data_IF_960288192630
#
_entry.id   IF_960288192630
#
_cell.length_a   1.000
_cell.length_b   1.000
_cell.length_c   1.000
_cell.angle_alpha   90.00
_cell.angle_beta   90.00
_cell.angle_gamma   90.00
#
_symmetry.space_group_name_H-M   'P 1'
#
loop_
_entity.id
_entity.type
_entity.pdbx_description
1 polymer ?
#
# COMPACT_ATOMS: atom_id res chain seq x y z
N UNK A 1 -0.91 34.62 -85.92
CA UNK A 1 -0.14 33.56 -85.00
C UNK A 1 1.46 33.67 -84.52
N UNK A 2 0.85 34.24 -83.17
CA UNK A 2 2.01 33.86 -82.60
C UNK A 2 2.02 33.59 -80.85
N UNK A 3 2.89 32.74 -80.60
CA UNK A 3 3.07 32.28 -79.11
C UNK A 3 2.97 33.10 -78.00
N UNK A 4 2.72 32.76 -77.18
CA UNK A 4 3.31 33.21 -75.95
C UNK A 4 3.89 32.14 -75.21
N UNK A 5 5.22 33.05 -74.53
CA UNK A 5 6.33 32.09 -73.63
C UNK A 5 5.85 31.59 -72.36
N UNK A 6 5.85 30.67 -71.94
CA UNK A 6 5.40 29.87 -70.62
C UNK A 6 6.65 29.94 -69.73
N UNK A 7 6.41 31.46 -68.40
CA UNK A 7 7.30 31.35 -67.49
C UNK A 7 6.77 30.51 -66.24
N UNK A 8 7.71 29.32 -66.31
CA UNK A 8 7.55 28.66 -65.12
C UNK A 8 8.14 29.55 -63.87
N UNK A 9 7.34 29.95 -62.96
CA UNK A 9 7.65 30.00 -61.32
C UNK A 9 8.09 28.80 -60.72
N UNK A 10 9.22 28.84 -60.69
CA UNK A 10 9.82 27.37 -59.57
C UNK A 10 9.59 28.07 -58.02
N UNK A 11 7.95 27.85 -57.28
CA UNK A 11 8.18 28.25 -55.45
C UNK A 11 8.61 27.54 -55.00
N UNK A 12 10.33 27.46 -54.67
CA UNK A 12 10.67 26.92 -53.46
C UNK A 12 10.03 26.73 -52.19
N UNK A 13 8.84 26.01 -51.93
CA UNK A 13 8.80 25.78 -50.20
C UNK A 13 9.38 25.06 -49.34
N UNK A 14 10.08 25.81 -48.70
CA UNK A 14 11.13 25.67 -47.60
C UNK A 14 9.71 25.01 -46.64
N UNK A 15 9.61 24.09 -46.35
CA UNK A 15 8.78 23.24 -45.22
C UNK A 15 9.86 23.31 -44.07
N UNK A 16 9.21 24.19 -42.91
CA UNK A 16 9.61 24.27 -41.95
C UNK A 16 9.31 23.08 -40.61
N UNK A 17 9.35 22.11 -40.82
CA UNK A 17 8.77 20.96 -40.04
C UNK A 17 9.13 21.22 -38.48
N UNK A 18 8.35 21.97 -37.21
CA UNK A 18 8.97 21.63 -35.92
C UNK A 18 9.62 20.91 -35.76
N UNK A 19 10.98 20.76 -35.42
CA UNK A 19 11.37 19.27 -34.66
C UNK A 19 10.45 19.25 -33.18
N UNK A 20 10.01 18.41 -33.24
CA UNK A 20 9.33 17.68 -31.46
C UNK A 20 10.80 17.06 -30.71
N UNK A 21 11.49 18.02 -30.35
CA UNK A 21 11.74 17.68 -29.46
C UNK A 21 11.38 17.97 -27.77
N UNK A 22 11.72 16.77 -27.01
CA UNK A 22 11.79 16.73 -25.77
C UNK A 22 10.21 16.02 -25.44
N UNK A 23 10.44 14.42 -26.06
CA UNK A 23 9.57 13.61 -25.02
C UNK A 23 10.14 13.13 -23.42
N UNK A 24 10.44 14.73 -22.78
CA UNK A 24 10.68 14.27 -21.32
C UNK A 24 10.31 13.01 -20.68
N UNK A 25 11.59 12.13 -21.22
CA UNK A 25 11.43 10.73 -19.85
C UNK A 25 11.06 10.80 -18.62
N UNK A 26 9.68 10.55 -18.20
CA UNK A 26 9.36 10.75 -16.58
C UNK A 26 10.49 10.11 -16.06
N UNK A 27 10.93 10.55 -15.31
CA UNK A 27 11.89 10.07 -14.06
C UNK A 27 11.72 8.26 -14.03
N UNK A 28 12.35 7.62 -14.20
CA UNK A 28 12.23 5.83 -13.67
C UNK A 28 11.62 6.02 -12.34
N UNK A 29 10.46 4.86 -12.63
CA UNK A 29 9.76 4.97 -11.12
C UNK A 29 10.83 4.21 -9.92
N UNK A 30 11.04 4.56 -8.58
CA UNK A 30 11.81 4.33 -7.77
C UNK A 30 11.90 3.17 -8.45
N UNK A 31 13.13 2.35 -8.13
CA UNK A 31 13.54 0.84 -8.41
C UNK A 31 13.03 0.73 -6.83
N UNK A 32 12.31 -0.92 -6.80
CA UNK A 32 12.58 -1.41 -5.72
C UNK A 32 13.72 -1.79 -5.11
N UNK A 33 13.84 -1.78 -3.97
CA UNK A 33 15.51 -2.11 -3.05
C UNK A 33 15.35 -3.71 -3.48
N UNK A 34 16.89 -3.92 -3.67
CA UNK A 34 17.09 -5.55 -4.28
C UNK A 34 17.15 -6.26 -3.01
N UNK A 35 16.45 -5.64 -2.04
CA UNK A 35 16.62 -6.47 -0.96
C UNK A 35 14.54 -7.04 -0.58
N UNK A 36 14.71 -8.75 -0.42
CA UNK A 36 13.63 -9.59 -0.44
C UNK A 36 13.01 -8.42 0.95
N UNK A 37 12.09 -7.25 0.75
CA UNK A 37 10.68 -6.67 1.66
C UNK A 37 10.29 -7.97 2.77
N UNK A 38 9.93 -6.64 4.16
CA UNK A 38 9.79 -7.50 5.29
C UNK A 38 8.26 -8.36 5.24
N UNK A 39 7.63 -9.15 5.21
CA UNK A 39 6.53 -9.51 5.32
C UNK A 39 5.80 -10.62 6.41
N UNK A 40 4.57 -10.29 6.80
CA UNK A 40 3.45 -11.32 7.47
C UNK A 40 3.02 -12.29 6.99
N UNK A 41 3.37 -13.56 7.17
CA UNK A 41 2.88 -14.73 6.70
C UNK A 41 1.97 -15.43 7.99
N UNK A 42 0.44 -15.82 7.56
CA UNK A 42 -0.59 -16.13 8.16
C UNK A 42 -1.15 -17.42 7.70
N UNK A 43 -0.93 -18.74 8.29
CA UNK A 43 -1.43 -19.76 8.15
C UNK A 43 -3.08 -19.36 8.46
N UNK A 44 -3.88 -20.18 7.04
CA UNK A 44 -4.97 -20.21 6.75
C UNK A 44 -5.72 -21.38 6.82
N UNK A 45 -7.12 -22.15 6.69
CA UNK A 45 -7.37 -23.50 6.22
C UNK A 45 -7.29 -23.71 4.61
N UNK A 46 -6.80 -22.59 3.84
CA UNK A 46 -6.28 -22.91 2.43
C UNK A 46 -4.98 -22.44 2.25
N UNK A 47 -4.42 -23.10 3.41
CA UNK A 47 -2.52 -22.58 3.35
C UNK A 47 -1.96 -21.44 3.77
N UNK A 48 -0.81 -21.09 3.71
CA UNK A 48 -0.14 -19.63 3.83
C UNK A 48 -0.92 -19.02 2.81
N UNK A 49 -1.12 -17.27 3.71
CA UNK A 49 -1.11 -16.27 2.87
C UNK A 49 -0.04 -14.91 3.02
N UNK A 50 0.68 -14.14 2.40
CA UNK A 50 1.51 -13.33 2.31
C UNK A 50 0.87 -11.96 2.48
N UNK A 51 1.72 -10.99 3.22
CA UNK A 51 1.24 -9.66 3.28
C UNK A 51 2.96 -8.83 3.28
N UNK A 52 3.18 -7.87 2.14
CA UNK A 52 4.62 -7.36 2.21
C UNK A 52 4.10 -6.50 3.23
N UNK A 53 4.96 -5.66 4.03
CA UNK A 53 4.53 -5.04 5.18
C UNK A 53 5.76 -4.00 5.06
N UNK A 54 5.22 -2.48 5.30
CA UNK A 54 5.78 -1.46 6.23
C UNK A 54 5.68 -1.59 7.78
N UNK A 55 7.08 -2.08 8.25
CA UNK A 55 7.43 -1.84 9.99
C UNK A 55 7.36 -0.64 10.57
N UNK A 56 6.48 -0.45 11.16
CA UNK A 56 6.46 1.12 12.36
C UNK A 56 6.81 0.69 13.80
N UNK A 57 7.94 1.31 14.43
CA UNK A 57 7.96 0.91 15.92
C UNK A 57 8.08 2.85 16.64
N UNK A 58 8.25 3.47 16.40
CA UNK A 58 8.37 4.82 17.05
C UNK A 58 6.85 5.11 17.07
N UNK A 59 6.86 6.17 17.80
CA UNK A 59 5.40 6.25 18.67
C UNK A 59 5.09 7.38 17.50
N UNK A 60 5.77 8.39 17.02
CA UNK A 60 5.68 9.27 16.02
C UNK A 60 5.05 8.55 14.59
N UNK A 61 6.09 7.41 14.59
CA UNK A 61 5.13 6.56 12.90
C UNK A 61 4.31 5.94 13.32
N UNK A 62 3.56 5.19 14.83
CA UNK A 62 2.52 4.12 15.20
C UNK A 62 1.47 5.36 14.87
N UNK A 63 1.56 6.46 15.42
CA UNK A 63 0.41 7.39 15.74
C UNK A 63 0.11 7.87 14.18
N UNK A 64 0.99 7.75 12.80
CA UNK A 64 0.87 8.23 11.66
C UNK A 64 -0.40 7.16 11.22
N UNK A 65 0.57 5.89 11.10
CA UNK A 65 0.18 4.79 10.28
C UNK A 65 -0.42 5.10 8.95
N UNK A 66 -1.51 4.84 8.70
CA UNK A 66 -2.13 4.91 7.04
C UNK A 66 -2.81 5.86 6.75
N UNK A 67 -2.34 7.37 7.69
CA UNK A 67 -3.52 8.25 7.51
C UNK A 67 -2.50 8.81 5.88
N UNK A 68 -3.40 9.70 5.27
CA UNK A 68 -3.48 10.31 3.73
C UNK A 68 -3.44 9.18 2.98
N UNK A 69 -2.97 8.18 2.96
CA UNK A 69 -2.68 7.66 2.18
C UNK A 69 -4.05 7.32 0.96
N UNK A 70 -4.16 7.52 -0.33
CA UNK A 70 -5.23 7.29 -0.77
C UNK A 70 -5.25 5.94 -1.35
N UNK A 71 -4.20 5.18 -1.83
CA UNK A 71 -4.14 3.65 -2.27
C UNK A 71 -3.30 2.85 -1.40
N UNK A 72 -3.62 1.44 -1.46
CA UNK A 72 -2.70 0.38 -0.58
C UNK A 72 -2.61 -0.89 -1.64
N UNK A 73 -1.72 -1.36 -1.62
CA UNK A 73 -1.56 -2.32 -2.85
C UNK A 73 -1.71 -3.55 -2.28
N UNK A 74 -2.93 -4.23 -3.17
CA UNK A 74 -3.55 -5.23 -2.57
C UNK A 74 -3.01 -6.49 -1.37
N UNK A 75 -2.06 -6.94 -1.40
CA UNK A 75 -1.31 -7.46 -0.43
C UNK A 75 -0.09 -7.05 0.24
N UNK A 76 -0.44 -5.55 0.49
CA UNK A 76 0.59 -4.61 1.12
C UNK A 76 -0.10 -4.49 2.52
N UNK A 77 0.39 -3.91 3.37
CA UNK A 77 0.11 -3.75 4.74
C UNK A 77 0.88 -2.74 5.41
N UNK A 78 0.52 -2.71 6.55
CA UNK A 78 1.65 -1.84 7.85
C UNK A 78 1.49 -2.58 8.99
N UNK A 79 2.39 -2.86 9.73
CA UNK A 79 3.34 -3.88 10.83
C UNK A 79 3.16 -2.78 11.81
N UNK A 80 2.70 -2.72 13.04
CA UNK A 80 2.99 -1.94 13.82
C UNK A 80 3.60 -3.09 15.18
N UNK A 81 4.83 -2.33 15.60
CA UNK A 81 5.62 -2.87 16.73
C UNK A 81 4.96 -2.30 17.84
N UNK A 82 4.07 -2.62 18.74
CA UNK A 82 3.38 -1.83 19.87
C UNK A 82 4.38 -1.48 20.83
N UNK A 83 5.33 -2.58 20.97
CA UNK A 83 6.31 -2.25 22.15
C UNK A 83 5.82 -2.98 23.73
N UNK A 84 4.54 -3.01 23.66
CA UNK A 84 3.57 -3.68 25.07
C UNK A 84 2.65 -4.40 24.90
N UNK A 85 2.69 -5.40 25.47
CA UNK A 85 1.33 -6.39 25.03
C UNK A 85 0.02 -5.88 25.50
N UNK A 86 -0.69 -5.67 25.45
CA UNK A 86 -2.38 -4.44 26.29
C UNK A 86 -3.35 -4.78 25.08
N UNK A 87 -4.90 -4.60 25.53
CA UNK A 87 -5.34 -4.42 24.72
C UNK A 87 -5.24 -3.10 24.17
N UNK A 88 -5.19 -3.02 22.48
CA UNK A 88 -4.80 -1.73 21.57
C UNK A 88 -6.22 -1.07 21.12
N UNK A 89 -6.33 -0.02 20.99
CA UNK A 89 -7.15 0.49 20.28
C UNK A 89 -6.58 1.53 19.42
N UNK A 90 -7.50 1.37 18.31
CA UNK A 90 -7.11 2.33 17.20
C UNK A 90 -8.33 2.97 16.23
N UNK A 91 -8.16 4.02 15.90
CA UNK A 91 -9.07 4.98 14.90
C UNK A 91 -8.58 5.04 13.39
N UNK A 92 -9.83 5.81 12.67
CA UNK A 92 -9.40 5.92 11.64
C UNK A 92 -9.78 6.93 11.16
N UNK A 93 -9.13 8.27 11.76
CA UNK A 93 -9.09 9.66 11.49
C UNK A 93 -7.73 9.45 10.52
N UNK A 94 -7.96 10.43 9.65
CA UNK A 94 -7.32 10.83 8.46
C UNK A 94 -6.73 9.75 7.62
N UNK A 95 -7.50 8.44 8.08
CA UNK A 95 -7.22 6.93 6.95
C UNK A 95 -8.00 7.67 5.86
N UNK A 96 -7.96 7.17 4.62
CA UNK A 96 -9.23 7.63 3.44
C UNK A 96 -9.88 6.62 3.05
N UNK A 97 -8.68 5.44 3.46
CA UNK A 97 -9.13 3.88 2.64
C UNK A 97 -9.65 3.41 3.97
N UNK A 98 -10.62 2.01 3.59
CA UNK A 98 -10.95 1.18 4.82
C UNK A 98 -10.00 0.36 4.68
N UNK A 99 -9.80 -0.05 6.35
CA UNK A 99 -8.98 -1.04 6.76
C UNK A 99 -9.68 -2.54 7.45
N UNK A 100 -8.62 -3.18 7.35
CA UNK A 100 -8.88 -4.80 7.92
C UNK A 100 -7.81 -4.20 9.01
N UNK A 101 -8.09 -4.26 10.76
CA UNK A 101 -6.92 -4.58 11.42
C UNK A 101 -6.79 -5.98 12.32
N UNK A 102 -5.44 -6.71 12.33
CA UNK A 102 -5.53 -7.79 12.68
C UNK A 102 -4.34 -8.08 13.77
N UNK A 103 -5.19 -7.93 15.00
CA UNK A 103 -4.34 -7.84 16.15
C UNK A 103 -3.64 -9.10 16.88
N UNK A 104 -2.86 -9.37 17.27
CA UNK A 104 -2.09 -10.54 17.45
C UNK A 104 -1.23 -10.26 18.30
N UNK A 105 -0.93 -11.65 19.43
CA UNK A 105 -0.44 -11.43 20.71
C UNK A 105 1.30 -11.55 20.39
N UNK A 106 2.10 -11.34 21.56
CA UNK A 106 3.34 -12.09 21.61
C UNK A 106 3.69 -13.62 21.14
N UNK A 107 2.25 -14.31 21.57
CA UNK A 107 2.75 -15.55 21.03
C UNK A 107 2.73 -15.81 19.54
N UNK A 108 2.44 -15.11 18.96
CA UNK A 108 2.30 -15.10 16.95
C UNK A 108 1.02 -15.82 16.81
N UNK A 109 0.17 -15.52 17.50
CA UNK A 109 -1.59 -15.75 17.17
C UNK A 109 -2.36 -14.64 17.12
N UNK A 110 -3.20 -14.54 16.53
CA UNK A 110 -4.13 -13.52 15.68
C UNK A 110 -5.06 -13.77 17.19
N UNK A 111 -5.17 -12.31 18.13
CA UNK A 111 -6.23 -12.07 19.16
C UNK A 111 -7.53 -11.99 18.53
N UNK A 112 -7.37 -10.93 17.48
CA UNK A 112 -9.19 -10.86 16.88
C UNK A 112 -8.69 -9.85 15.48
N UNK A 113 -9.64 -9.40 14.99
CA UNK A 113 -9.70 -8.47 13.88
C UNK A 113 -10.80 -7.72 13.65
N UNK A 114 -11.05 -6.42 13.53
CA UNK A 114 -11.64 -5.33 12.80
C UNK A 114 -11.69 -5.64 11.71
N UNK A 115 -12.59 -5.48 10.95
CA UNK A 115 -12.93 -5.69 9.69
C UNK A 115 -13.52 -4.23 9.44
N UNK A 116 -12.69 -4.00 7.99
CA UNK A 116 -13.46 -3.14 7.32
C UNK A 116 -13.89 -1.51 8.13
N UNK A 117 -12.92 -1.22 8.91
CA UNK A 117 -12.60 -0.34 9.89
C UNK A 117 -13.26 1.07 8.64
N UNK A 118 -13.96 2.04 9.14
CA UNK A 118 -14.91 2.82 8.21
C UNK A 118 -14.20 4.21 8.15
N UNK A 119 -13.13 4.23 6.77
CA UNK A 119 -12.38 5.96 7.06
C UNK A 119 -12.99 6.95 7.58
N UNK A 120 -12.18 7.66 8.36
CA UNK A 120 -11.99 9.24 8.42
C UNK A 120 -13.12 9.18 10.07
N UNK A 121 -13.38 8.26 10.79
CA UNK A 121 -13.92 8.12 11.79
C UNK A 121 -12.83 8.45 12.92
N UNK A 122 -13.41 8.22 14.10
CA UNK A 122 -12.85 8.60 15.73
C UNK A 122 -13.31 7.50 16.24
N UNK A 123 -14.10 6.63 15.99
CA UNK A 123 -14.88 5.38 16.70
C UNK A 123 -13.64 4.70 17.26
N UNK A 124 -13.24 4.56 18.91
CA UNK A 124 -12.22 3.67 18.76
C UNK A 124 -12.80 1.90 18.33
N UNK A 125 -11.32 1.28 18.46
CA UNK A 125 -11.62 -0.11 17.55
C UNK A 125 -10.68 -0.74 18.19
N UNK A 126 -11.08 -1.95 18.76
CA UNK A 126 -9.96 -3.22 19.52
C UNK A 126 -10.94 -4.09 19.43
N UNK A 127 -10.02 -5.03 20.11
CA UNK A 127 -10.73 -6.21 19.75
C UNK A 127 -11.33 -7.18 21.36
N UNK A 128 -10.66 -6.10 22.55
CA UNK A 128 -11.07 -6.74 23.74
C UNK A 128 -10.06 -7.93 24.66
N UNK A 129 -8.79 -7.85 23.76
CA UNK A 129 -8.07 -8.90 24.14
C UNK A 129 -6.58 -8.26 24.17
N UNK A 130 -5.85 -8.78 24.62
CA UNK A 130 -4.23 -8.22 24.73
C UNK A 130 -3.21 -8.63 23.23
N UNK A 131 -3.06 -7.58 22.15
CA UNK A 131 -2.06 -8.09 21.94
C UNK A 131 -0.60 -7.39 21.54
N UNK A 132 0.21 -7.45 20.69
CA UNK A 132 2.07 -7.39 20.72
C UNK A 132 2.24 -6.80 19.26
N UNK A 133 1.01 -6.67 18.33
CA UNK A 133 1.39 -6.52 17.00
C UNK A 133 -0.03 -6.24 16.35
N UNK A 134 0.03 -5.08 15.37
CA UNK A 134 -1.17 -4.79 14.71
C UNK A 134 -0.71 -4.98 13.78
N UNK A 135 -1.08 -5.70 12.27
CA UNK A 135 -1.42 -5.68 11.07
C UNK A 135 -2.65 -5.08 10.73
N UNK A 136 -2.22 -3.59 9.96
CA UNK A 136 -3.16 -3.41 9.12
C UNK A 136 -3.15 -3.39 7.48
N UNK A 137 -4.35 -3.92 7.16
CA UNK A 137 -4.34 -4.21 5.21
C UNK A 137 -5.52 -3.75 4.68
N UNK A 138 -5.41 -3.92 3.74
CA UNK A 138 -6.97 -3.17 2.92
C UNK A 138 -8.31 -4.03 3.17
N UNK A 139 -9.04 -3.11 3.39
CA UNK A 139 -10.53 -4.03 3.99
C UNK A 139 -11.64 -4.47 3.38
N UNK A 140 -11.53 -5.92 4.11
CA UNK A 140 -11.75 -6.83 3.33
C UNK A 140 -11.10 -7.98 2.97
N UNK A 141 -10.26 -7.81 2.88
CA UNK A 141 -8.56 -8.66 2.63
C UNK A 141 -8.75 -9.47 3.60
N UNK A 142 -8.86 -9.84 5.13
CA UNK A 142 -9.16 -10.74 5.63
C UNK A 142 -10.25 -12.24 5.46
N UNK A 143 -11.61 -11.39 5.23
CA UNK A 143 -12.63 -12.31 4.44
C UNK A 143 -12.23 -12.99 3.38
N UNK A 144 -11.08 -12.29 2.52
CA UNK A 144 -11.14 -12.61 0.91
C UNK A 144 -9.79 -13.72 1.13
N UNK A 145 -8.97 -13.96 2.03
CA UNK A 145 -8.41 -14.79 2.31
C UNK A 145 -8.32 -15.62 3.30
N UNK A 146 -9.82 -15.94 3.47
CA UNK A 146 -10.14 -16.73 5.20
C UNK A 146 -9.44 -16.85 6.43
N UNK A 147 -8.68 -15.21 6.66
CA UNK A 147 -8.27 -15.17 7.63
C UNK A 147 -8.74 -14.73 9.01
N UNK A 148 -8.67 -15.78 9.90
CA UNK A 148 -9.74 -15.85 11.08
C UNK A 148 -8.63 -15.79 12.75
N UNK A 149 -9.28 -15.25 13.43
CA UNK A 149 -9.00 -15.15 15.46
C UNK A 149 -8.55 -16.64 15.44
N UNK A 150 -7.11 -16.74 16.20
CA UNK A 150 -6.78 -18.00 16.54
C UNK A 150 -6.10 -18.60 15.89
N UNK A 151 -5.82 -18.07 13.99
CA UNK A 151 -4.57 -18.14 13.15
C UNK A 151 -3.07 -18.15 13.82
N UNK A 152 -2.53 -18.86 13.14
CA UNK A 152 -0.69 -18.54 13.39
C UNK A 152 0.16 -17.48 12.29
N UNK A 153 0.32 -17.09 13.18
CA UNK A 153 1.46 -15.91 11.98
C UNK A 153 2.64 -15.95 12.47
N UNK A 154 3.54 -15.09 11.23
CA UNK A 154 5.12 -15.50 11.10
C UNK A 154 5.60 -14.07 10.50
N UNK A 155 6.60 -14.00 11.18
CA UNK A 155 7.43 -12.84 10.72
C UNK A 155 8.54 -12.95 9.68
N UNK A 156 8.88 -12.57 8.69
CA UNK A 156 9.87 -12.63 7.77
C UNK A 156 10.44 -11.35 7.73
N UNK A 157 11.87 -11.42 7.85
CA UNK A 157 12.59 -10.36 7.90
C UNK A 157 11.82 -8.83 8.46
N UNK A 158 11.52 -9.05 9.21
CA UNK A 158 11.10 -8.13 10.39
C UNK A 158 11.71 -7.79 11.29
N UNK A 159 12.61 -6.85 11.30
CA UNK A 159 13.49 -6.18 12.51
C UNK A 159 12.81 -4.85 13.07
N UNK A 160 12.59 -4.35 14.05
CA UNK A 160 12.33 -3.20 15.18
C UNK A 160 12.84 -2.15 14.66
#
# INVERSE_FOLDING_TARGET
MRLPVLVLCVIGACSNAPKRDDARALPPAPSKPSGAEPMVAIETAQGEVNVTVEVVATRPKIERGLMFREHLPPDAGMLFLMGGETDHTFYMRNTLIPLDMIFITKDMTIAGIVERAEPRTETLRSVGAPSLYVLEVNGGWTAAHQVKSGAKVRFVRVTP
#
